data_IF_733466640563
#
_entry.id   IF_733466640563
#
_cell.length_a   1.000
_cell.length_b   1.000
_cell.length_c   1.000
_cell.angle_alpha   90.00
_cell.angle_beta   90.00
_cell.angle_gamma   90.00
#
_symmetry.space_group_name_H-M   'P 1'
#
loop_
_entity.id
_entity.type
_entity.pdbx_description
1 polymer ?
#
# COMPACT_ATOMS: atom_id res chain seq x y z
N UNK A 1 -15.38 -11.25 -10.95
CA UNK A 1 -14.34 -10.43 -11.53
C UNK A 1 -13.95 -10.79 -12.66
N UNK A 2 -13.43 -10.24 -13.40
CA UNK A 2 -12.67 -10.48 -14.77
C UNK A 2 -11.85 -10.33 -14.77
N UNK A 3 -10.55 -11.30 -14.34
CA UNK A 3 -9.04 -10.93 -14.26
C UNK A 3 -8.50 -10.32 -15.74
N UNK A 4 -8.27 -8.85 -15.30
CA UNK A 4 -6.79 -8.61 -16.48
C UNK A 4 -5.90 -9.05 -16.41
N UNK A 5 -5.04 -9.69 -17.71
CA UNK A 5 -4.24 -10.10 -17.45
C UNK A 5 -2.78 -8.84 -17.33
N UNK A 6 -3.11 -8.05 -18.29
CA UNK A 6 -2.43 -6.72 -18.17
C UNK A 6 -2.01 -6.27 -17.29
N UNK A 7 -3.04 -6.29 -16.10
CA UNK A 7 -2.81 -5.86 -14.43
C UNK A 7 -1.99 -6.65 -13.61
N UNK A 8 -1.51 -7.59 -13.94
CA UNK A 8 -0.83 -8.83 -13.53
C UNK A 8 0.34 -8.60 -13.76
N UNK A 9 1.79 -8.75 -12.42
CA UNK A 9 3.32 -8.56 -12.45
C UNK A 9 3.32 -9.99 -12.21
N UNK A 10 4.50 -9.90 -14.00
CA UNK A 10 4.81 -11.05 -14.54
C UNK A 10 6.10 -11.72 -13.47
N UNK A 11 5.63 -13.10 -12.70
CA UNK A 11 6.48 -13.74 -11.65
C UNK A 11 7.63 -14.13 -12.64
N UNK A 12 9.09 -13.75 -12.68
CA UNK A 12 9.98 -14.55 -12.89
C UNK A 12 9.92 -15.81 -12.86
N UNK A 13 10.85 -16.73 -14.43
CA UNK A 13 10.89 -17.98 -14.56
C UNK A 13 11.48 -18.81 -13.33
N UNK A 14 11.34 -19.86 -12.60
CA UNK A 14 11.39 -20.37 -11.16
C UNK A 14 11.64 -19.83 -10.30
N UNK A 15 10.74 -18.84 -10.05
CA UNK A 15 10.37 -17.78 -8.69
C UNK A 15 9.66 -19.32 -7.89
N UNK A 16 9.83 -19.64 -6.57
CA UNK A 16 9.48 -20.78 -5.98
C UNK A 16 8.33 -20.41 -4.61
N UNK A 17 7.51 -20.11 -5.30
CA UNK A 17 6.20 -19.18 -3.98
C UNK A 17 5.50 -20.57 -2.99
N UNK A 18 6.12 -21.61 -3.17
CA UNK A 18 5.46 -22.86 -2.52
C UNK A 18 5.87 -22.61 -0.65
N UNK A 19 6.78 -22.13 -0.42
CA UNK A 19 7.35 -21.78 1.15
C UNK A 19 5.63 -20.47 1.63
N UNK A 20 5.11 -20.79 2.40
CA UNK A 20 4.04 -19.35 3.06
C UNK A 20 5.01 -18.05 2.94
N UNK A 21 5.99 -18.65 3.63
CA UNK A 21 7.42 -17.30 4.10
C UNK A 21 7.78 -16.78 2.67
N UNK A 22 7.70 -16.94 1.19
CA UNK A 22 8.27 -16.86 0.44
C UNK A 22 7.04 -16.06 -0.61
N UNK A 23 6.11 -16.31 -0.69
CA UNK A 23 4.82 -15.58 -1.19
C UNK A 23 4.69 -14.64 -1.38
N UNK A 24 4.76 -13.82 -2.62
CA UNK A 24 4.28 -12.85 -2.98
C UNK A 24 3.12 -12.35 -3.16
N UNK A 25 2.73 -11.44 -2.28
CA UNK A 25 1.75 -10.83 -2.22
C UNK A 25 1.67 -9.33 -2.66
N UNK A 26 0.66 -8.91 -3.44
CA UNK A 26 0.82 -7.73 -4.34
C UNK A 26 0.25 -6.64 -3.02
N UNK A 27 0.95 -5.65 -3.17
CA UNK A 27 1.26 -4.59 -1.70
C UNK A 27 0.64 -3.32 -2.95
N UNK A 28 -0.14 -2.79 -2.34
CA UNK A 28 -0.51 -1.08 -2.78
C UNK A 28 0.43 0.00 -1.83
N UNK A 29 1.30 1.03 -2.24
CA UNK A 29 1.27 2.21 -1.57
C UNK A 29 0.67 3.12 -1.96
N UNK A 30 0.48 3.91 -1.03
CA UNK A 30 -0.50 5.39 -1.27
C UNK A 30 0.55 6.11 -0.02
N UNK A 31 0.92 7.38 -0.76
CA UNK A 31 1.53 8.80 -0.48
C UNK A 31 0.73 10.18 -0.07
N UNK A 32 1.16 10.55 1.14
CA UNK A 32 0.53 11.69 1.88
C UNK A 32 1.55 12.59 2.37
N UNK A 33 1.43 13.51 1.01
CA UNK A 33 2.52 14.72 1.97
C UNK A 33 1.82 16.06 2.59
N UNK A 34 2.40 16.61 2.92
CA UNK A 34 1.87 17.68 3.78
C UNK A 34 2.99 18.51 3.86
N UNK A 35 2.56 19.75 4.65
CA UNK A 35 3.18 21.14 5.48
C UNK A 35 3.14 21.06 6.77
N UNK A 36 2.87 19.49 7.15
CA UNK A 36 2.93 19.58 8.68
C UNK A 36 3.07 18.30 8.94
N UNK A 37 3.21 17.53 10.12
CA UNK A 37 3.62 16.23 10.00
C UNK A 37 2.60 15.26 10.33
N UNK A 38 1.40 16.24 11.40
CA UNK A 38 0.39 15.83 11.89
C UNK A 38 -0.70 15.93 10.43
N UNK A 39 -0.88 16.95 9.87
CA UNK A 39 -1.38 16.87 8.57
C UNK A 39 -1.23 15.84 7.34
N UNK A 40 0.02 14.87 7.24
CA UNK A 40 -0.12 13.96 6.73
C UNK A 40 -0.42 12.81 7.36
N UNK A 41 -0.58 12.41 8.42
CA UNK A 41 -1.33 11.70 9.33
C UNK A 41 -2.68 11.62 9.56
N UNK A 42 -3.31 12.92 9.33
CA UNK A 42 -4.68 13.40 9.75
C UNK A 42 -5.25 12.75 7.94
N UNK A 43 -4.53 13.28 6.82
CA UNK A 43 -5.17 13.18 5.63
C UNK A 43 -5.17 10.96 5.27
N UNK A 44 -4.33 10.34 5.95
CA UNK A 44 -4.07 9.13 5.58
C UNK A 44 -5.03 8.71 6.65
N UNK A 45 -5.50 9.13 8.14
CA UNK A 45 -6.55 8.76 8.82
C UNK A 45 -7.99 9.20 8.31
N UNK A 46 -8.12 9.88 7.83
CA UNK A 46 -9.39 10.23 6.85
C UNK A 46 -9.58 9.26 5.60
N UNK A 47 -8.24 8.91 4.68
CA UNK A 47 -8.72 7.75 3.43
C UNK A 47 -8.59 6.23 3.85
N UNK A 48 -8.51 6.56 5.06
CA UNK A 48 -8.12 4.50 5.82
C UNK A 48 -9.72 4.49 6.22
N UNK A 49 -10.01 6.15 6.66
CA UNK A 49 -11.52 5.58 7.49
C UNK A 49 -12.70 5.62 6.19
N UNK A 50 -12.02 5.93 5.20
CA UNK A 50 -13.28 5.51 3.55
C UNK A 50 -13.34 4.50 2.74
N UNK A 51 -11.93 3.89 3.03
CA UNK A 51 -11.62 2.93 2.46
C UNK A 51 -11.40 1.21 3.25
N UNK A 52 -12.22 0.52 2.66
CA UNK A 52 -11.60 -1.34 2.99
C UNK A 52 -10.35 -1.53 2.61
N UNK A 53 -9.40 -1.35 3.58
CA UNK A 53 -8.15 -1.91 3.43
C UNK A 53 -7.67 -2.61 5.01
N UNK A 54 -6.86 -3.37 4.64
CA UNK A 54 -5.50 -4.14 5.79
C UNK A 54 -4.86 -3.05 5.51
N UNK A 55 -3.85 -2.43 6.60
CA UNK A 55 -2.47 -1.71 6.39
C UNK A 55 -1.64 -2.74 6.59
N UNK A 56 -0.55 -2.71 6.10
CA UNK A 56 0.58 -3.22 6.34
C UNK A 56 1.42 -2.79 7.10
N UNK A 57 2.28 -1.53 6.77
CA UNK A 57 2.89 -1.26 7.15
C UNK A 57 2.83 0.75 7.15
N UNK A 58 3.55 1.54 7.80
CA UNK A 58 3.57 2.85 8.05
C UNK A 58 5.25 3.04 7.33
N UNK A 59 5.64 4.11 6.29
CA UNK A 59 7.11 4.36 6.15
C UNK A 59 7.09 6.15 6.63
N UNK A 60 7.89 6.63 7.27
CA UNK A 60 7.59 8.10 7.01
C UNK A 60 9.46 8.85 6.56
N UNK A 61 8.81 9.63 5.29
CA UNK A 61 10.06 10.53 4.69
C UNK A 61 9.62 12.19 4.83
N UNK A 62 11.17 12.68 4.72
CA UNK A 62 11.18 14.09 4.50
C UNK A 62 11.69 14.50 3.48
N UNK A 63 10.72 14.73 2.55
CA UNK A 63 11.74 15.87 1.02
C UNK A 63 12.15 17.36 1.19
N UNK A 64 13.30 17.20 1.14
CA UNK A 64 14.01 18.66 1.01
C UNK A 64 13.79 18.87 -0.10
N UNK A 65 13.51 20.37 -0.05
CA UNK A 65 12.98 21.68 -1.22
C UNK A 65 11.87 21.66 -1.82
N UNK A 66 10.95 20.67 -1.02
CA UNK A 66 9.34 20.32 -2.09
C UNK A 66 8.35 21.29 -0.89
N UNK A 67 7.11 21.53 -1.33
CA UNK A 67 6.40 22.88 -0.77
C UNK A 67 5.40 22.17 0.58
N UNK A 68 5.42 20.53 0.41
CA UNK A 68 4.85 19.44 1.35
C UNK A 68 6.33 18.38 2.11
N UNK A 69 6.72 18.72 2.37
CA UNK A 69 8.07 17.82 2.64
C UNK A 69 7.89 16.69 3.64
N UNK A 70 6.89 16.93 4.57
CA UNK A 70 6.28 15.30 5.04
C UNK A 70 5.55 14.73 4.49
N UNK A 71 6.31 13.69 4.43
CA UNK A 71 5.60 12.47 3.34
C UNK A 71 5.56 10.99 4.39
N UNK A 72 3.99 11.30 4.53
CA UNK A 72 3.57 9.68 4.71
C UNK A 72 3.62 8.69 3.96
N UNK A 73 3.57 7.36 3.94
CA UNK A 73 3.40 6.15 2.95
C UNK A 73 2.86 5.37 3.85
N UNK A 74 1.69 4.88 3.61
CA UNK A 74 1.55 3.30 3.83
C UNK A 74 1.16 2.72 2.61
N UNK A 75 1.15 1.19 3.30
CA UNK A 75 1.73 -0.01 2.36
C UNK A 75 0.04 -0.86 3.12
N UNK A 76 -0.53 -0.94 1.83
CA UNK A 76 -1.81 -1.64 2.15
C UNK A 76 -2.05 -3.16 1.15
N UNK A 77 -3.37 -3.83 1.48
CA UNK A 77 -4.16 -4.48 0.66
C UNK A 77 -5.42 -4.33 0.65
N UNK A 78 -6.02 -4.29 -0.38
CA UNK A 78 -7.73 -4.19 -0.53
C UNK A 78 -8.26 -5.58 0.06
N UNK A 79 -9.17 -5.32 1.06
CA UNK A 79 -10.13 -6.61 1.69
C UNK A 79 -10.89 -6.93 0.37
N UNK A 80 -10.72 -7.94 -0.67
CA UNK A 80 -11.32 -8.55 -1.72
C UNK A 80 -12.64 -9.69 -0.72
N UNK A 81 -13.60 -9.03 -0.82
CA UNK A 81 -14.80 -9.72 -0.20
C UNK A 81 -14.90 -10.97 -0.35
N UNK A 82 -14.35 -12.03 0.03
CA UNK A 82 -14.32 -13.43 -0.12
C UNK A 82 -13.05 -14.15 0.19
N UNK A 83 -12.43 -13.44 1.40
CA UNK A 83 -10.78 -14.34 1.47
C UNK A 83 -11.15 -14.25 2.87
N UNK A 84 -12.85 -14.48 3.60
CA UNK A 84 -13.04 -15.20 4.88
C UNK A 84 -13.34 -16.34 4.51
N UNK A 85 -12.18 -17.81 5.73
CA UNK A 85 -12.51 -18.84 5.30
C UNK A 85 -13.13 -18.93 6.73
#
# INVERSE_FOLDING_TARGET
MEFDPGLCLDVPDGFDDSDADAQVHPVARKFFAATTAAGAFEKAGAWVAENKVFLLDVSWDFLHDEDRPYLLSIYFTFELEGAGG
#
